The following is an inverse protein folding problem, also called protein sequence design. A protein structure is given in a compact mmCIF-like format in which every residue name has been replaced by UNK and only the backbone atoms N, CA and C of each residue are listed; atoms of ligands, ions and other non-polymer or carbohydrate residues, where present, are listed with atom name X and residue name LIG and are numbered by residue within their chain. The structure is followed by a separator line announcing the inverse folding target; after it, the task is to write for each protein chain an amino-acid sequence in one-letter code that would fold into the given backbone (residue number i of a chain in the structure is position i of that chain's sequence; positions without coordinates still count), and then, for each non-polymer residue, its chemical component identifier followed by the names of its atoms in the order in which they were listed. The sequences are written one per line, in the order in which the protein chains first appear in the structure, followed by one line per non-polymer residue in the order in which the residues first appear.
data_IF_297073196441
#
_entry.id   IF_297073196441
#
_cell.length_a   1.000
_cell.length_b   1.000
_cell.length_c   1.000
_cell.angle_alpha   90.00
_cell.angle_beta   90.00
_cell.angle_gamma   90.00
#
_symmetry.space_group_name_H-M   'P 1'
#
loop_
_entity.id
_entity.type
_entity.pdbx_description
1 polymer ?
#
# COMPACT_ATOMS: atom_id res chain seq x y z
N UNK A 1 -17.69 15.55 -12.39
CA UNK A 1 -16.87 15.77 -11.24
C UNK A 1 -16.27 14.40 -10.61
N UNK A 2 -15.15 13.90 -10.05
CA UNK A 2 -14.55 13.20 -9.19
C UNK A 2 -15.19 12.68 -7.95
N UNK A 3 -15.63 11.21 -7.73
CA UNK A 3 -16.16 10.72 -6.98
C UNK A 3 -14.70 10.57 -5.10
N UNK A 4 -14.69 11.89 -4.97
CA UNK A 4 -13.43 11.78 -3.84
C UNK A 4 -13.72 11.11 -2.37
N UNK A 5 -14.80 10.30 -2.35
CA UNK A 5 -15.18 9.66 -0.96
C UNK A 5 -14.96 7.90 -1.71
N UNK A 6 -15.60 7.72 -2.60
CA UNK A 6 -14.81 6.89 -3.43
C UNK A 6 -13.37 6.24 -3.44
N UNK A 7 -12.38 7.33 -3.55
CA UNK A 7 -11.18 7.35 -3.33
C UNK A 7 -10.57 7.35 -2.40
N UNK A 8 -10.82 8.16 -1.22
CA UNK A 8 -10.64 7.88 0.29
C UNK A 8 -11.02 6.71 0.68
N UNK A 9 -12.19 5.77 0.02
CA UNK A 9 -12.54 4.56 0.78
C UNK A 9 -11.53 3.49 0.23
N UNK A 10 -11.14 3.24 -0.97
CA UNK A 10 -10.12 3.10 -1.23
C UNK A 10 -8.89 3.01 -0.69
N UNK A 11 -8.36 4.25 -0.39
CA UNK A 11 -7.26 4.43 -0.13
C UNK A 11 -7.08 3.89 2.01
N UNK A 12 -8.36 4.08 2.75
CA UNK A 12 -8.69 3.23 3.65
C UNK A 12 -8.34 2.22 3.32
N UNK A 13 -8.67 1.38 2.64
CA UNK A 13 -8.78 -0.43 2.32
C UNK A 13 -6.80 -0.18 2.32
N UNK A 14 -6.74 -0.02 0.99
CA UNK A 14 -5.31 -0.36 0.73
C UNK A 14 -3.95 -0.08 2.20
N UNK A 15 -4.73 1.49 3.05
CA UNK A 15 -3.80 1.68 4.53
C UNK A 15 -3.80 0.46 5.15
N UNK A 16 -4.53 -0.19 5.74
CA UNK A 16 -4.59 -1.60 6.06
C UNK A 16 -4.01 -3.15 5.67
N UNK A 17 -3.85 -2.94 4.41
CA UNK A 17 -3.20 -4.49 3.60
C UNK A 17 -2.11 -4.45 4.73
N UNK A 18 -1.41 -5.79 5.07
CA UNK A 18 -0.34 -6.34 5.45
C UNK A 18 0.61 -6.20 4.40
N UNK A 19 2.30 -6.66 4.98
CA UNK A 19 3.41 -7.01 3.62
C UNK A 19 2.91 -8.24 2.87
N UNK A 20 2.24 -8.80 3.71
CA UNK A 20 1.76 -10.75 2.66
C UNK A 20 1.20 -10.16 2.07
N UNK A 21 -0.35 -9.36 2.27
CA UNK A 21 -1.20 -9.09 1.61
C UNK A 21 -0.74 -8.14 0.13
N UNK A 22 0.04 -7.53 -0.11
CA UNK A 22 0.71 -6.68 -0.72
C UNK A 22 1.55 -7.36 -1.38
N UNK A 23 2.33 -8.54 -1.37
CA UNK A 23 2.85 -9.12 -1.98
C UNK A 23 1.73 -10.50 -2.44
N UNK A 24 1.19 -10.67 -2.16
CA UNK A 24 0.31 -11.26 -3.10
C UNK A 24 -0.13 -10.59 -4.20
N UNK A 25 -1.06 -9.85 -4.12
CA UNK A 25 -1.08 -8.53 -5.02
C UNK A 25 0.11 -8.95 -5.80
N UNK A 26 1.32 -8.46 -6.09
CA UNK A 26 2.42 -8.34 -6.90
C UNK A 26 2.37 -9.75 -7.49
N UNK A 27 2.21 -10.52 -6.69
CA UNK A 27 2.33 -12.50 -7.32
C UNK A 27 1.18 -12.62 -8.34
N UNK A 28 -0.14 -12.08 -8.30
CA UNK A 28 -1.18 -12.02 -8.59
C UNK A 28 -1.73 -11.69 -9.87
N UNK A 29 -1.05 -10.45 -10.00
CA UNK A 29 -0.81 -9.26 -11.00
C UNK A 29 -0.77 -10.18 -12.34
N UNK A 30 -1.90 -9.97 -12.94
CA UNK A 30 -2.00 -10.22 -14.27
C UNK A 30 -1.19 -9.57 -15.15
N UNK A 31 -0.79 -8.17 -15.08
CA UNK A 31 0.09 -7.42 -15.87
C UNK A 31 1.20 -6.87 -15.72
N UNK A 32 2.56 -6.75 -16.12
CA UNK A 32 3.27 -6.24 -15.56
C UNK A 32 3.00 -4.28 -15.18
N UNK A 33 1.87 -4.05 -15.36
CA UNK A 33 1.66 -2.44 -14.85
C UNK A 33 1.03 -2.65 -13.49
N UNK A 34 0.34 -3.25 -13.70
CA UNK A 34 -0.41 -4.09 -12.27
C UNK A 34 0.47 -4.21 -11.17
N UNK A 35 1.16 -5.19 -11.66
CA UNK A 35 2.47 -5.44 -10.63
C UNK A 35 3.39 -4.56 -10.09
N UNK A 36 3.60 -3.23 -11.17
CA UNK A 36 4.22 -1.97 -10.62
C UNK A 36 3.46 -1.35 -10.05
N UNK A 37 2.38 -1.53 -9.93
CA UNK A 37 1.34 -0.42 -9.07
C UNK A 37 1.14 -1.05 -8.01
N UNK A 38 0.84 -2.69 -7.54
CA UNK A 38 1.01 -3.41 -6.36
C UNK A 38 2.63 -2.84 -5.64
N UNK A 39 3.06 -3.19 -6.44
CA UNK A 39 4.73 -2.83 -5.89
C UNK A 39 4.91 -1.35 -5.16
N UNK A 40 4.79 -0.65 -5.79
CA UNK A 40 4.69 1.03 -5.46
C UNK A 40 3.39 1.37 -4.28
N UNK A 41 2.64 0.30 -4.19
CA UNK A 41 1.79 0.62 -3.01
C UNK A 41 2.33 -0.18 -1.80
N UNK A 42 2.95 -1.56 -2.00
CA UNK A 42 3.64 -2.03 -1.08
C UNK A 42 5.23 -1.34 -0.25
N UNK A 43 5.92 -0.57 -1.39
CA UNK A 43 7.05 0.09 -0.78
C UNK A 43 6.26 1.29 -0.10
N UNK A 44 5.42 1.76 -0.77
CA UNK A 44 4.54 2.99 0.31
C UNK A 44 4.09 2.72 1.60
N UNK A 45 3.79 1.29 2.07
CA UNK A 45 2.84 1.36 3.38
C UNK A 45 4.35 0.60 3.98
N UNK A 46 5.48 0.22 3.50
CA UNK A 46 6.50 0.06 4.59
C UNK A 46 7.20 0.88 4.62
N UNK A 47 7.02 2.32 3.96
CA UNK A 47 8.32 3.32 4.28
C UNK A 47 7.24 3.90 5.36
N UNK A 48 6.21 3.91 5.03
CA UNK A 48 4.98 4.53 6.28
C UNK A 48 5.51 4.03 7.79
N UNK A 49 5.44 2.43 7.49
CA UNK A 49 5.38 1.97 8.84
C UNK A 49 6.89 2.40 9.35
N UNK A 50 8.37 2.22 8.65
CA UNK A 50 9.41 2.29 9.22
C UNK A 50 9.41 4.00 9.76
N UNK A 51 8.52 4.81 8.84
CA UNK A 51 8.63 6.62 9.59
C UNK A 51 8.04 6.69 11.20
N UNK A 52 6.74 5.68 11.34
CA UNK A 52 6.28 5.61 12.85
C UNK A 52 6.89 5.20 13.21
N UNK A 53 7.78 3.52 13.32
CA UNK A 53 9.19 3.23 14.37
C UNK A 53 10.06 4.66 14.45
N UNK A 54 10.32 4.95 13.65
CA UNK A 54 11.58 5.98 13.84
C UNK A 54 11.05 6.98 14.25
N UNK A 55 9.99 7.91 14.34
CA UNK A 55 9.15 9.15 15.06
C UNK A 55 8.76 8.17 16.58
N UNK A 56 8.65 6.91 17.17
CA UNK A 56 8.58 6.75 18.58
C UNK A 56 9.78 6.33 18.89
N UNK A 57 10.92 6.83 18.47
CA UNK A 57 12.52 6.22 18.71
C UNK A 57 12.24 4.82 19.70
N UNK A 58 11.81 4.01 18.99
CA UNK A 58 11.87 2.16 19.50
C UNK A 58 12.84 1.34 18.56
N UNK A 59 14.12 2.12 18.07
CA UNK A 59 15.10 1.83 18.15
C UNK A 59 16.11 0.90 19.23
#
# INVERSE_FOLDING_TARGET
MCDVKKYENIYNEIEHLQPEDTLQLVLEAETEDQRSFYEMVGDFLLQKSQRQVIERNLF
#
